data_IF_046950032047
#
_entry.id   IF_046950032047
#
_cell.length_a   1.000
_cell.length_b   1.000
_cell.length_c   1.000
_cell.angle_alpha   90.00
_cell.angle_beta   90.00
_cell.angle_gamma   90.00
#
_symmetry.space_group_name_H-M   'P 1'
#
loop_
_entity.id
_entity.type
_entity.pdbx_description
1 polymer ?
#
# COMPACT_ATOMS: atom_id res chain seq x y z
N UNK A 1 -27.90 4.91 -9.72
CA UNK A 1 -28.13 4.80 -7.78
C UNK A 1 -28.68 5.74 -7.28
N UNK A 2 -29.93 5.78 -6.86
CA UNK A 2 -30.10 6.75 -6.33
C UNK A 2 -29.35 6.56 -4.91
N UNK A 3 -28.92 8.18 -4.57
CA UNK A 3 -28.00 7.71 -2.96
C UNK A 3 -26.42 8.09 -3.28
N UNK A 4 -26.08 8.17 -4.68
CA UNK A 4 -24.78 8.07 -5.76
C UNK A 4 -24.62 9.72 -5.31
N UNK A 5 -24.06 10.36 -4.99
CA UNK A 5 -23.96 11.81 -5.52
C UNK A 5 -22.60 12.33 -6.21
N UNK A 6 -21.38 11.73 -6.33
CA UNK A 6 -20.76 11.97 -7.18
C UNK A 6 -19.30 10.68 -7.61
N UNK A 7 -19.31 10.36 -9.05
CA UNK A 7 -18.52 9.40 -9.32
C UNK A 7 -16.96 10.11 -10.07
N UNK A 8 -15.82 9.63 -9.81
CA UNK A 8 -14.37 10.22 -9.75
C UNK A 8 -14.25 8.82 -10.28
N UNK A 9 -13.20 9.24 -11.69
CA UNK A 9 -12.61 8.05 -12.58
C UNK A 9 -11.39 8.70 -12.80
N UNK A 10 -10.58 7.50 -11.41
CA UNK A 10 -9.21 8.17 -12.33
C UNK A 10 -8.45 6.90 -12.82
N UNK A 11 -8.17 6.71 -14.26
CA UNK A 11 -8.26 5.51 -15.33
C UNK A 11 -6.44 5.30 -15.10
N UNK A 12 -5.72 6.24 -14.85
CA UNK A 12 -4.55 6.20 -14.50
C UNK A 12 -4.04 5.33 -13.43
N UNK A 13 -4.96 5.38 -12.41
CA UNK A 13 -4.80 4.60 -11.14
C UNK A 13 -5.81 3.39 -11.31
N UNK A 14 -6.52 3.05 -11.82
CA UNK A 14 -7.65 1.58 -11.77
C UNK A 14 -8.26 2.36 -10.46
N UNK A 15 -8.78 3.36 -9.94
CA UNK A 15 -9.22 3.93 -9.15
C UNK A 15 -10.73 4.67 -9.71
N UNK A 16 -11.70 4.31 -8.61
CA UNK A 16 -12.99 4.71 -8.60
C UNK A 16 -13.11 5.91 -7.23
N UNK A 17 -13.62 6.43 -6.96
CA UNK A 17 -14.11 7.77 -6.02
C UNK A 17 -15.33 8.00 -5.56
N UNK A 18 -16.19 7.03 -4.98
CA UNK A 18 -17.84 7.36 -5.08
C UNK A 18 -18.07 8.42 -3.97
N UNK A 19 -18.57 9.41 -3.96
CA UNK A 19 -19.34 10.34 -3.01
C UNK A 19 -20.99 9.74 -3.24
N UNK A 20 -21.94 8.91 -1.81
CA UNK A 20 -22.54 8.74 -1.91
C UNK A 20 -23.10 8.77 -0.44
N UNK A 21 -24.82 9.03 -0.19
CA UNK A 21 -25.44 8.81 0.57
C UNK A 21 -25.72 7.91 1.21
N UNK A 22 -24.83 7.51 3.23
CA UNK A 22 -25.11 5.88 4.07
C UNK A 22 -26.04 5.90 4.18
N UNK A 23 -27.27 6.70 4.20
CA UNK A 23 -28.95 6.44 4.26
C UNK A 23 -29.65 6.20 3.56
N UNK A 24 -28.83 6.06 1.92
CA UNK A 24 -29.24 5.88 1.31
C UNK A 24 -29.03 4.46 0.31
N UNK A 25 -28.03 4.64 -0.07
CA UNK A 25 -27.02 3.63 -0.42
C UNK A 25 -26.44 2.43 0.77
N UNK A 26 -26.34 1.62 0.67
CA UNK A 26 -24.95 0.81 1.38
C UNK A 26 -24.25 0.77 0.45
N UNK A 27 -22.44 0.77 0.88
CA UNK A 27 -21.51 0.02 0.42
C UNK A 27 -21.84 -1.30 -0.31
N UNK A 28 -21.91 -2.55 0.19
CA UNK A 28 -22.53 -3.78 -0.40
C UNK A 28 -22.97 -3.44 -1.72
N UNK A 29 -24.08 -2.66 -1.84
CA UNK A 29 -24.58 -2.47 -3.12
C UNK A 29 -24.30 -1.93 -4.09
N UNK A 30 -22.92 -0.84 -3.81
CA UNK A 30 -21.83 -0.07 -4.60
C UNK A 30 -21.17 -1.24 -5.61
N UNK A 31 -20.59 -2.15 -4.48
CA UNK A 31 -20.05 -3.24 -4.90
C UNK A 31 -20.54 -4.19 -5.69
N UNK A 32 -21.66 -4.79 -4.79
CA UNK A 32 -22.51 -5.47 -5.97
C UNK A 32 -22.78 -5.19 -7.84
N UNK A 33 -23.06 -3.64 -7.49
CA UNK A 33 -23.63 -3.04 -8.86
C UNK A 33 -21.82 -3.02 -9.84
N UNK A 34 -20.70 -2.99 -9.17
CA UNK A 34 -19.09 -2.89 -10.06
C UNK A 34 -19.31 -4.41 -10.40
N UNK A 35 -19.34 -5.38 -9.81
CA UNK A 35 -18.90 -6.49 -9.83
C UNK A 35 -20.49 -7.04 -11.04
N UNK A 36 -21.22 -6.65 -11.49
CA UNK A 36 -22.42 -6.81 -12.04
C UNK A 36 -21.58 -6.16 -13.45
N UNK A 37 -21.13 -5.51 -13.30
CA UNK A 37 -20.60 -4.48 -14.47
C UNK A 37 -19.11 -5.32 -15.14
N UNK A 38 -18.81 -6.47 -14.32
CA UNK A 38 -17.58 -6.93 -14.62
C UNK A 38 -16.24 -6.76 -13.84
N UNK A 39 -16.45 -6.10 -13.09
CA UNK A 39 -15.33 -5.66 -12.14
C UNK A 39 -14.91 -6.49 -11.05
N UNK A 40 -13.63 -6.44 -10.67
CA UNK A 40 -13.40 -6.88 -9.29
C UNK A 40 -13.37 -5.58 -8.26
N UNK A 41 -14.00 -5.40 -7.72
CA UNK A 41 -14.01 -4.15 -6.49
C UNK A 41 -12.75 -4.55 -5.82
N UNK A 42 -11.51 -4.01 -5.16
CA UNK A 42 -11.16 -3.56 -3.82
C UNK A 42 -11.45 -2.21 -3.40
N UNK A 43 -12.63 -2.87 -2.06
CA UNK A 43 -12.94 -1.12 -1.32
C UNK A 43 -11.54 -0.95 -0.40
N UNK A 44 -11.10 0.27 -1.43
CA UNK A 44 -9.96 1.26 -0.44
C UNK A 44 -10.66 2.36 0.30
N UNK A 45 -11.45 2.29 1.19
CA UNK A 45 -11.80 3.14 2.22
C UNK A 45 -11.27 4.52 2.64
N UNK A 46 -11.30 5.21 2.14
CA UNK A 46 -9.99 6.54 2.95
C UNK A 46 -10.95 6.75 4.39
N UNK A 47 -11.89 6.21 5.30
CA UNK A 47 -12.52 6.61 6.09
C UNK A 47 -11.77 4.95 6.77
N UNK A 48 -11.90 4.20 6.49
CA UNK A 48 -10.71 2.46 7.15
C UNK A 48 -9.25 2.56 6.86
N UNK A 49 -8.79 3.62 5.81
CA UNK A 49 -7.62 3.99 5.45
C UNK A 49 -6.65 5.33 7.36
N UNK A 50 -8.15 5.97 7.58
CA UNK A 50 -8.17 7.57 8.42
C UNK A 50 -7.87 6.26 10.09
N UNK A 51 -8.72 5.06 10.03
CA UNK A 51 -8.88 4.50 10.63
C UNK A 51 -7.93 3.25 11.68
N UNK A 52 -7.22 2.99 10.19
CA UNK A 52 -6.55 2.09 10.05
C UNK A 52 -4.99 3.00 9.97
N UNK A 53 -4.68 4.07 9.95
CA UNK A 53 -3.77 5.01 10.19
C UNK A 53 -3.10 4.58 11.81
N UNK A 54 -2.15 3.88 11.71
CA UNK A 54 -1.72 3.64 12.65
C UNK A 54 -0.63 4.65 13.25
N UNK A 55 -1.05 5.19 14.47
CA UNK A 55 -0.65 6.21 14.99
C UNK A 55 0.63 6.24 15.19
N UNK A 56 1.70 7.53 14.70
CA UNK A 56 3.18 7.23 14.22
C UNK A 56 3.93 6.49 16.06
N UNK A 57 3.10 7.10 16.62
CA UNK A 57 3.60 6.68 18.10
C UNK A 57 3.44 4.76 18.36
N UNK A 58 2.99 4.05 17.49
CA UNK A 58 2.36 2.70 17.23
C UNK A 58 3.26 1.72 16.75
N UNK A 59 4.00 2.61 15.62
CA UNK A 59 4.44 2.02 14.67
C UNK A 59 5.83 1.41 15.86
N UNK A 60 6.77 0.65 15.01
CA UNK A 60 7.94 -0.32 16.12
C UNK A 60 8.81 1.44 15.97
N UNK A 61 9.85 1.20 17.38
CA UNK A 61 10.43 2.44 16.69
C UNK A 61 11.76 2.35 15.79
N UNK A 62 12.02 1.28 15.40
CA UNK A 62 12.96 0.90 13.75
C UNK A 62 12.85 2.21 12.89
N UNK A 63 11.11 1.80 12.43
CA UNK A 63 10.03 2.16 11.42
C UNK A 63 10.10 3.76 12.03
N UNK A 64 10.26 4.25 13.09
CA UNK A 64 9.81 5.83 13.61
C UNK A 64 11.36 6.19 13.41
N UNK A 65 12.52 5.53 13.92
CA UNK A 65 13.55 6.33 13.44
C UNK A 65 13.89 6.30 11.76
N UNK A 66 13.19 5.67 10.74
CA UNK A 66 13.12 5.96 9.61
C UNK A 66 12.78 7.16 9.47
N UNK A 67 11.40 7.51 10.19
CA UNK A 67 10.36 9.01 9.51
C UNK A 67 10.78 9.90 10.26
N UNK A 68 11.29 9.61 10.95
CA UNK A 68 12.53 10.86 11.28
C UNK A 68 13.49 12.03 10.83
N UNK A 69 13.77 11.07 9.94
CA UNK A 69 14.51 11.78 8.31
C UNK A 69 13.97 12.75 7.30
N UNK A 70 11.69 13.05 7.68
CA UNK A 70 11.36 13.40 7.00
C UNK A 70 10.94 13.27 5.77
N UNK A 71 11.32 12.21 5.15
CA UNK A 71 10.97 11.49 3.74
C UNK A 71 9.73 9.99 4.01
N UNK A 72 9.50 9.86 2.97
CA UNK A 72 8.74 8.66 3.40
C UNK A 72 9.37 7.23 2.78
N UNK A 73 9.02 6.64 3.40
CA UNK A 73 9.58 5.06 3.97
C UNK A 73 8.96 3.68 3.08
N UNK A 74 9.39 2.91 2.23
CA UNK A 74 8.82 2.23 1.88
C UNK A 74 9.99 0.95 2.44
N UNK A 75 8.46 -0.16 3.26
CA UNK A 75 9.06 -1.09 3.81
C UNK A 75 8.51 -2.57 2.95
N UNK A 76 9.53 -2.98 3.10
CA UNK A 76 9.49 -4.96 2.20
C UNK A 76 9.88 -5.45 2.90
N UNK A 77 8.74 -6.37 3.13
CA UNK A 77 9.03 -7.25 3.74
C UNK A 77 9.33 -8.98 3.39
N UNK A 78 10.36 -9.84 3.81
CA UNK A 78 10.50 -11.30 3.36
C UNK A 78 11.01 -11.70 3.99
N UNK A 79 11.10 -13.28 3.46
CA UNK A 79 11.93 -14.21 4.09
C UNK A 79 12.69 -14.71 3.21
N UNK A 80 13.82 -15.55 3.67
CA UNK A 80 14.61 -16.48 3.56
C UNK A 80 14.26 -17.52 2.19
N UNK A 81 13.39 -18.16 2.72
CA UNK A 81 12.26 -19.84 2.18
C UNK A 81 11.38 -18.77 0.95
N UNK A 82 11.02 -17.66 0.72
CA UNK A 82 10.33 -17.32 0.28
C UNK A 82 10.73 -17.11 -1.30
N UNK A 83 10.17 -17.77 -2.50
CA UNK A 83 10.40 -18.11 -3.78
C UNK A 83 10.53 -16.44 -4.80
N UNK A 84 8.90 -16.04 -4.26
CA UNK A 84 8.30 -14.70 -4.74
C UNK A 84 9.44 -13.71 -4.27
N UNK A 85 9.79 -13.48 -3.00
CA UNK A 85 10.49 -12.86 -2.45
C UNK A 85 12.23 -12.37 -3.02
N UNK A 86 12.60 -13.82 -3.35
CA UNK A 86 13.83 -13.88 -4.06
C UNK A 86 13.60 -13.23 -5.38
N UNK A 87 13.03 -13.34 -6.07
CA UNK A 87 12.42 -12.85 -7.43
C UNK A 87 12.43 -11.39 -7.26
N UNK A 88 11.74 -10.75 -6.31
CA UNK A 88 11.83 -9.39 -6.01
C UNK A 88 12.83 -9.07 -5.56
N UNK A 89 13.61 -9.58 -4.91
CA UNK A 89 15.22 -8.95 -4.45
C UNK A 89 16.17 -8.93 -6.40
N UNK A 90 16.18 -9.83 -6.87
CA UNK A 90 16.73 -10.03 -7.67
C UNK A 90 16.49 -9.18 -9.32
N UNK A 91 14.92 -8.93 -9.28
CA UNK A 91 14.49 -8.20 -10.80
C UNK A 91 14.34 -6.73 -9.91
N UNK A 92 12.87 -6.73 -9.36
CA UNK A 92 12.73 -5.18 -9.19
C UNK A 92 13.20 -4.12 -8.29
N UNK A 93 14.20 -5.20 -7.01
CA UNK A 93 14.68 -3.82 -6.28
C UNK A 93 16.60 -3.74 -7.06
N UNK A 94 16.67 -4.42 -8.00
CA UNK A 94 18.02 -4.16 -9.31
C UNK A 94 17.72 -3.42 -10.32
N UNK A 95 16.23 -3.06 -10.60
CA UNK A 95 15.97 -2.23 -11.98
C UNK A 95 16.29 -0.91 -11.85
N UNK A 96 17.30 -0.82 -12.71
CA UNK A 96 17.35 1.01 -12.95
C UNK A 96 16.58 2.09 -12.21
N UNK A 97 15.13 1.85 -13.03
CA UNK A 97 14.38 2.88 -12.99
C UNK A 97 13.83 3.38 -11.53
N UNK A 98 13.42 1.84 -10.69
CA UNK A 98 13.15 1.53 -9.38
C UNK A 98 13.93 1.95 -8.34
N UNK A 99 15.35 1.84 -8.75
CA UNK A 99 16.56 2.55 -7.89
C UNK A 99 16.49 3.68 -8.48
N UNK A 100 16.35 4.26 -9.38
CA UNK A 100 16.62 5.68 -9.56
C UNK A 100 14.90 6.22 -8.81
N UNK A 101 13.89 5.66 -8.50
CA UNK A 101 12.66 6.39 -7.85
C UNK A 101 12.85 6.30 -6.11
N UNK A 102 13.34 5.16 -5.71
CA UNK A 102 13.70 4.91 -4.27
C UNK A 102 15.00 5.90 -3.65
N UNK A 103 15.45 6.63 -4.05
CA UNK A 103 16.03 7.65 -3.93
C UNK A 103 15.11 8.47 -3.03
N UNK A 104 14.02 8.89 -3.31
CA UNK A 104 13.06 10.03 -2.93
C UNK A 104 12.79 9.08 -1.42
N UNK A 105 13.13 8.00 -1.02
CA UNK A 105 12.55 7.21 -0.23
C UNK A 105 13.71 6.30 0.91
N UNK A 106 13.00 6.56 1.97
CA UNK A 106 14.00 5.17 2.76
C UNK A 106 13.67 3.91 2.60
N UNK A 107 14.12 3.04 2.12
CA UNK A 107 13.70 1.43 2.21
C UNK A 107 14.29 0.57 2.75
N UNK A 108 13.79 -0.11 3.81
CA UNK A 108 13.42 -0.91 5.13
C UNK A 108 13.08 -2.35 4.60
N UNK A 109 14.31 -2.85 4.42
CA UNK A 109 13.62 -4.66 4.82
C UNK A 109 13.60 -5.18 5.79
N UNK A 110 12.70 -5.66 6.08
CA UNK A 110 12.70 -6.81 7.08
C UNK A 110 11.78 -7.99 6.80
N UNK A 111 12.86 -8.70 7.35
CA UNK A 111 12.76 -10.53 7.56
C UNK A 111 11.96 -10.74 8.68
N UNK A 112 10.74 -11.06 8.06
CA UNK A 112 9.95 -11.87 8.85
C UNK A 112 9.84 -12.41 9.93
N UNK A 113 10.95 -13.53 9.72
CA UNK A 113 11.39 -14.43 10.95
C UNK A 113 12.58 -14.08 11.92
N UNK A 114 13.33 -12.99 11.52
CA UNK A 114 14.39 -12.32 12.21
C UNK A 114 13.44 -10.75 13.05
N UNK A 115 12.56 -10.43 12.37
CA UNK A 115 11.98 -9.48 13.04
C UNK A 115 10.36 -9.30 13.29
N UNK A 116 9.63 -10.30 13.75
CA UNK A 116 8.32 -10.56 13.58
C UNK A 116 7.66 -9.55 14.04
N UNK A 117 8.25 -8.52 15.28
CA UNK A 117 7.17 -7.75 15.90
C UNK A 117 7.03 -6.64 14.99
N UNK A 118 7.71 -6.62 13.90
CA UNK A 118 7.85 -5.17 12.75
C UNK A 118 6.91 -5.79 11.66
N UNK A 119 6.68 -7.59 11.53
CA UNK A 119 5.58 -7.38 10.78
C UNK A 119 4.30 -7.53 11.40
N UNK A 120 4.30 -8.00 12.83
CA UNK A 120 3.08 -7.99 13.76
C UNK A 120 2.18 -6.74 13.81
N UNK A 121 3.16 -5.71 13.94
CA UNK A 121 2.91 -4.62 14.34
C UNK A 121 2.33 -3.77 13.20
N UNK A 122 2.37 -4.08 11.65
CA UNK A 122 2.02 -3.68 10.47
C UNK A 122 0.77 -5.05 10.00
N UNK A 123 0.50 -5.78 10.52
CA UNK A 123 -0.63 -6.81 10.22
C UNK A 123 0.16 -7.60 8.74
N UNK A 124 1.13 -7.82 9.21
CA UNK A 124 1.66 -8.20 7.80
C UNK A 124 1.37 -9.82 7.95
N UNK A 125 1.01 -10.53 7.16
CA UNK A 125 0.61 -12.08 7.41
C UNK A 125 1.07 -12.50 6.17
N UNK A 126 1.35 -12.36 5.16
CA UNK A 126 2.09 -12.98 3.96
C UNK A 126 3.24 -12.36 3.17
N UNK A 127 4.20 -13.07 3.13
CA UNK A 127 5.27 -12.32 2.30
C UNK A 127 5.63 -12.80 0.64
N UNK A 128 5.74 -11.60 -0.50
CA UNK A 128 6.08 -10.36 -0.03
C UNK A 128 5.37 -9.68 0.30
N UNK A 129 5.35 -8.63 1.10
CA UNK A 129 4.79 -7.71 1.07
C UNK A 129 4.80 -6.12 0.87
N UNK A 130 4.89 -5.53 0.49
CA UNK A 130 5.20 -3.93 0.47
C UNK A 130 4.48 -2.86 0.79
N UNK A 131 4.87 -2.32 1.51
CA UNK A 131 4.27 -1.30 2.48
C UNK A 131 4.69 0.00 2.53
N UNK A 132 3.93 1.38 1.90
CA UNK A 132 4.21 2.38 1.87
C UNK A 132 3.75 3.56 2.67
N UNK A 133 4.66 4.42 3.63
CA UNK A 133 3.97 5.33 4.44
C UNK A 133 4.82 6.30 4.43
N UNK A 134 3.82 7.22 4.45
CA UNK A 134 4.03 9.15 4.11
C UNK A 134 5.39 9.23 5.59
N UNK A 135 5.50 10.57 5.33
CA UNK A 135 6.71 11.40 6.41
C UNK A 135 6.23 11.08 7.66
N UNK A 136 4.49 11.77 7.64
CA UNK A 136 3.91 11.01 9.34
C UNK A 136 3.59 9.97 9.51
N UNK A 137 4.12 8.89 8.63
CA UNK A 137 3.90 7.51 8.93
C UNK A 137 2.11 7.08 8.56
N UNK A 138 1.99 7.52 7.96
CA UNK A 138 0.24 7.49 7.40
C UNK A 138 0.51 6.10 6.40
N UNK A 139 -0.26 5.11 5.93
CA UNK A 139 -0.01 3.78 5.26
C UNK A 139 -0.65 4.24 3.63
N UNK A 140 0.43 4.52 3.13
CA UNK A 140 -0.48 5.15 1.64
C UNK A 140 -0.63 3.97 0.67
N UNK A 141 -0.23 2.67 0.56
CA UNK A 141 0.18 1.53 -0.28
C UNK A 141 0.26 0.58 0.46
N UNK A 142 -0.16 -0.34 0.32
CA UNK A 142 -0.33 -1.86 0.80
C UNK A 142 -0.08 -2.93 -0.99
N UNK A 143 0.45 -3.89 -0.15
CA UNK A 143 0.81 -4.97 -1.68
C UNK A 143 0.73 -6.36 -1.20
N UNK A 144 0.55 -7.15 -0.94
CA UNK A 144 0.76 -8.43 -1.01
C UNK A 144 1.01 -9.51 -2.65
N UNK A 145 2.03 -9.76 -2.28
CA UNK A 145 2.50 -10.45 -3.53
C UNK A 145 3.51 -9.53 -4.27
N UNK A 146 4.03 -10.44 -5.46
CA UNK A 146 4.86 -9.98 -6.29
C UNK A 146 4.68 -8.88 -7.07
N UNK A 147 5.62 -7.25 -6.99
CA UNK A 147 5.53 -6.49 -7.66
C UNK A 147 6.43 -6.43 -8.93
N UNK A 148 6.34 -6.80 -10.10
CA UNK A 148 7.51 -6.54 -11.25
C UNK A 148 7.79 -4.75 -10.88
N UNK A 149 8.91 -4.67 -11.55
CA UNK A 149 9.77 -3.22 -11.69
C UNK A 149 8.73 -2.41 -12.07
N UNK A 150 7.92 -2.34 -13.23
CA UNK A 150 6.79 -1.39 -13.73
C UNK A 150 5.86 -1.35 -12.76
N UNK A 151 5.36 -1.74 -11.90
CA UNK A 151 4.21 -1.95 -10.85
C UNK A 151 5.29 -0.93 -10.05
N UNK A 152 5.75 -1.69 -9.69
CA UNK A 152 7.25 -0.71 -8.10
C UNK A 152 6.89 0.80 -8.66
N UNK A 153 7.52 1.41 -10.07
CA UNK A 153 7.77 2.40 -10.56
C UNK A 153 6.37 3.13 -10.70
N UNK A 154 5.40 2.61 -10.89
CA UNK A 154 3.84 3.14 -10.73
C UNK A 154 3.84 3.52 -9.16
N UNK A 155 4.04 2.79 -8.58
CA UNK A 155 3.68 3.00 -6.61
C UNK A 155 4.55 4.05 -6.72
N UNK A 156 5.34 4.11 -6.65
CA UNK A 156 6.85 5.43 -6.15
C UNK A 156 6.47 6.63 -7.10
N UNK A 157 6.34 6.55 -8.34
CA UNK A 157 5.78 7.58 -8.98
C UNK A 157 4.60 8.70 -8.42
N UNK A 158 3.28 7.78 -7.77
CA UNK A 158 1.83 8.39 -7.53
C UNK A 158 1.97 8.84 -5.62
N UNK A 159 3.20 8.48 -5.49
CA UNK A 159 3.06 9.29 -4.17
C UNK A 159 5.06 9.71 -3.85
N UNK A 160 5.50 10.60 -5.20
CA UNK A 160 6.55 11.53 -5.09
C UNK A 160 5.82 13.05 -5.23
N UNK A 161 5.96 13.32 -4.10
CA UNK A 161 5.34 14.79 -3.99
C UNK A 161 6.30 15.72 -3.00
#
# INVERSE_FOLDING_TARGET
MPGVQKIDVDLGRDRFTVAYNETQVDVSQLLQAIVLAGYVPEVVDSTLAAAQALKRDELPQTVQARLNQGVPVVLYFGAGWCGACQIMQRTTFLDSNVLAKLAGYQLMKVDVETEPEIAAALSVSAVPTVILLDSAGIELYRRVGLLSPSEMVLVLNDFTE
#
